data_IF_983535889630
#
_entry.id   IF_983535889630
#
_cell.length_a   1.000
_cell.length_b   1.000
_cell.length_c   1.000
_cell.angle_alpha   90.00
_cell.angle_beta   90.00
_cell.angle_gamma   90.00
#
_symmetry.space_group_name_H-M   'P 1'
#
loop_
_entity.id
_entity.type
_entity.pdbx_description
1 polymer ?
#
# COMPACT_ATOMS: atom_id res chain seq x y z
N UNK A 1 -4.10 24.24 -19.99
CA UNK A 1 -5.56 24.22 -20.24
C UNK A 1 -5.11 22.58 -21.24
N UNK A 2 -4.82 22.93 -22.54
CA UNK A 2 -4.57 22.02 -23.72
C UNK A 2 -3.35 21.20 -23.52
N UNK A 3 -1.87 21.77 -22.79
CA UNK A 3 -1.13 21.37 -21.84
C UNK A 3 -1.33 20.20 -20.55
N UNK A 4 -2.05 20.54 -20.10
CA UNK A 4 -2.39 20.04 -18.76
C UNK A 4 -3.37 18.92 -19.16
N UNK A 5 -4.39 18.95 -19.97
CA UNK A 5 -5.12 17.98 -20.55
C UNK A 5 -4.19 16.29 -20.97
N UNK A 6 -3.31 17.02 -22.13
CA UNK A 6 -2.29 16.31 -22.11
C UNK A 6 -1.11 15.70 -21.87
N UNK A 7 -0.98 16.08 -20.66
CA UNK A 7 -0.41 15.40 -19.30
C UNK A 7 -0.89 14.57 -18.75
N UNK A 8 -2.59 14.63 -18.71
CA UNK A 8 -3.57 13.63 -17.61
C UNK A 8 -3.81 12.94 -18.28
N UNK A 9 -3.45 12.78 -20.21
CA UNK A 9 -4.00 11.69 -20.70
C UNK A 9 -2.80 10.51 -20.86
N UNK A 10 -1.80 11.34 -21.24
CA UNK A 10 -0.36 10.89 -20.71
C UNK A 10 -0.27 10.07 -19.53
N UNK A 11 -0.47 10.10 -18.24
CA UNK A 11 -0.70 9.83 -16.62
C UNK A 11 -1.45 8.98 -17.05
N UNK A 12 -2.65 8.58 -17.72
CA UNK A 12 -3.96 7.81 -17.84
C UNK A 12 -3.51 6.48 -18.63
N UNK A 13 -2.55 6.98 -19.43
CA UNK A 13 -1.99 6.08 -20.59
C UNK A 13 -1.26 4.64 -19.95
N UNK A 14 -0.15 5.79 -19.24
CA UNK A 14 0.57 5.14 -18.37
C UNK A 14 0.15 4.18 -16.88
N UNK A 15 -0.94 4.57 -16.72
CA UNK A 15 -1.77 3.75 -15.63
C UNK A 15 -2.11 2.64 -15.90
N UNK A 16 -2.93 2.48 -17.25
CA UNK A 16 -3.47 1.64 -17.94
C UNK A 16 -2.06 0.44 -18.47
N UNK A 17 -1.61 0.71 -19.10
CA UNK A 17 -0.66 -0.18 -19.17
C UNK A 17 0.57 -0.55 -17.88
N UNK A 18 0.57 -0.09 -16.97
CA UNK A 18 0.69 -0.58 -15.82
C UNK A 18 -0.02 -1.73 -15.12
N UNK A 19 -1.75 -1.59 -15.09
CA UNK A 19 -2.66 -2.03 -15.15
C UNK A 19 -2.59 -3.63 -16.34
N UNK A 20 -1.96 -3.30 -17.22
CA UNK A 20 -2.40 -4.52 -18.07
C UNK A 20 -1.10 -5.09 -17.65
N UNK A 21 -0.07 -4.73 -17.73
CA UNK A 21 1.36 -5.47 -17.38
C UNK A 21 1.20 -6.16 -16.13
N UNK A 22 0.41 -5.64 -14.81
CA UNK A 22 -0.37 -6.31 -14.03
C UNK A 22 -0.93 -7.22 -14.28
N UNK A 23 -2.04 -7.23 -14.75
CA UNK A 23 -2.94 -8.61 -15.30
C UNK A 23 -2.24 -9.15 -16.38
N UNK A 24 -0.64 -9.24 -16.50
CA UNK A 24 -0.42 -10.50 -17.33
C UNK A 24 0.47 -11.07 -16.06
N UNK A 25 1.14 -10.43 -15.31
CA UNK A 25 1.85 -10.97 -14.30
C UNK A 25 0.89 -11.71 -13.44
N UNK A 26 -0.06 -11.47 -13.01
CA UNK A 26 -1.30 -12.45 -12.81
C UNK A 26 -1.40 -13.48 -13.11
N UNK A 27 -1.36 -13.83 -14.31
CA UNK A 27 -1.86 -14.54 -15.35
C UNK A 27 -0.78 -15.79 -15.47
N UNK A 28 0.36 -15.02 -15.60
CA UNK A 28 1.65 -16.03 -15.20
C UNK A 28 2.07 -16.57 -13.93
N UNK A 29 0.94 -16.14 -12.81
CA UNK A 29 0.76 -16.57 -11.45
C UNK A 29 0.19 -18.10 -11.22
N UNK A 30 1.38 -19.30 -11.18
CA UNK A 30 -0.01 -20.64 -10.98
C UNK A 30 -0.35 -21.00 -9.93
N UNK A 31 -0.89 -20.60 -8.73
CA UNK A 31 -1.78 -20.19 -7.56
C UNK A 31 -2.27 -19.35 -7.25
N UNK A 32 -3.59 -19.46 -6.55
CA UNK A 32 -3.88 -17.93 -6.42
C UNK A 32 -3.07 -17.79 -4.98
N UNK A 33 -2.54 -18.57 -4.29
CA UNK A 33 -1.54 -18.26 -2.76
C UNK A 33 -0.55 -17.50 -3.61
N UNK A 34 0.07 -17.21 -4.69
CA UNK A 34 1.31 -16.37 -5.26
C UNK A 34 0.85 -15.41 -5.92
N UNK A 35 -0.82 -14.62 -5.93
CA UNK A 35 -1.48 -13.64 -6.57
C UNK A 35 -1.60 -12.80 -5.11
N UNK A 36 -1.80 -13.26 -4.02
CA UNK A 36 -2.07 -13.02 -3.08
C UNK A 36 -0.95 -12.42 -2.42
N UNK A 37 0.26 -13.15 -2.54
CA UNK A 37 1.17 -12.98 -2.18
C UNK A 37 1.61 -11.58 -2.33
N UNK A 38 1.33 -11.44 -4.00
CA UNK A 38 1.94 -10.13 -4.64
C UNK A 38 1.38 -9.24 -4.33
N UNK A 39 -0.01 -8.83 -4.22
CA UNK A 39 -0.85 -8.11 -3.66
C UNK A 39 -0.83 -7.40 -2.28
N UNK A 40 -0.16 -8.68 -1.57
CA UNK A 40 0.49 -8.28 -0.30
C UNK A 40 1.45 -7.28 -0.05
N UNK A 41 2.82 -7.49 -0.73
CA UNK A 41 4.03 -6.88 -1.15
C UNK A 41 3.69 -5.49 -1.72
N UNK A 42 2.80 -5.04 -3.19
CA UNK A 42 2.16 -3.90 -3.38
C UNK A 42 1.66 -3.13 -2.10
N UNK A 43 0.50 -3.72 -1.66
CA UNK A 43 -0.02 -3.12 -0.57
C UNK A 43 1.29 -2.73 0.29
N UNK A 44 1.94 -3.19 0.89
CA UNK A 44 3.14 -3.24 1.57
C UNK A 44 4.28 -1.80 1.17
N UNK A 45 4.62 -2.38 -0.23
CA UNK A 45 5.69 -1.12 -0.83
C UNK A 45 4.20 0.06 -1.22
N UNK A 46 3.49 0.05 -1.12
CA UNK A 46 2.09 1.48 -1.38
C UNK A 46 2.28 2.08 -0.30
N UNK A 47 1.79 1.58 1.03
CA UNK A 47 2.03 1.96 2.39
C UNK A 47 3.28 2.62 3.01
N UNK A 48 4.46 2.44 2.31
CA UNK A 48 6.17 2.66 2.97
C UNK A 48 5.87 3.91 2.13
N UNK A 49 6.15 4.07 0.82
CA UNK A 49 6.09 5.01 -0.05
C UNK A 49 5.37 5.88 0.50
N UNK A 50 3.87 5.89 0.27
CA UNK A 50 3.60 7.41 0.94
C UNK A 50 3.79 7.47 2.51
N UNK A 51 3.58 6.68 3.43
CA UNK A 51 4.77 7.24 4.19
C UNK A 51 5.66 7.92 4.33
N UNK A 52 6.83 7.48 3.65
CA UNK A 52 7.83 8.02 3.18
C UNK A 52 7.84 9.62 2.54
N UNK A 53 7.04 9.68 1.74
CA UNK A 53 6.30 11.25 1.00
C UNK A 53 5.76 11.85 1.86
N UNK A 54 5.16 11.30 2.89
CA UNK A 54 4.06 12.15 3.70
C UNK A 54 5.34 12.77 4.66
N UNK A 55 6.16 11.80 5.30
CA UNK A 55 7.47 12.55 6.10
C UNK A 55 8.28 13.48 5.56
N UNK A 56 8.87 12.96 4.05
CA UNK A 56 9.91 13.92 2.72
C UNK A 56 8.85 15.62 3.18
N UNK A 57 7.58 15.45 2.90
CA UNK A 57 6.93 16.58 3.27
C UNK A 57 6.64 17.24 4.48
N UNK A 58 6.45 16.51 5.03
CA UNK A 58 6.83 16.82 6.83
C UNK A 58 7.81 17.69 7.24
N UNK A 59 8.65 17.58 7.07
CA UNK A 59 9.97 17.54 7.34
C UNK A 59 10.65 19.06 6.48
N UNK A 60 9.83 18.86 5.29
CA UNK A 60 10.27 20.55 4.48
C UNK A 60 9.25 21.53 5.29
N UNK A 61 7.88 20.94 5.71
CA UNK A 61 7.40 21.81 6.11
C UNK A 61 7.80 22.46 7.18
N UNK A 62 7.87 21.75 8.09
CA UNK A 62 8.44 21.78 9.92
C UNK A 62 9.66 22.76 9.88
N UNK A 63 10.79 22.78 8.67
CA UNK A 63 11.74 23.40 8.49
C UNK A 63 11.10 24.73 7.87
N UNK A 64 10.20 25.10 7.41
CA UNK A 64 9.85 26.20 6.86
C UNK A 64 8.93 27.03 8.35
N UNK A 65 8.50 25.98 9.03
CA UNK A 65 7.85 26.91 10.13
C UNK A 65 8.42 27.02 10.85
N UNK A 66 9.30 28.33 10.63
CA UNK A 66 9.90 29.39 11.78
C UNK A 66 8.94 29.43 13.72
N UNK A 67 9.89 30.12 14.34
CA UNK A 67 9.16 30.06 15.61
C UNK A 67 8.03 31.13 16.06
N UNK A 68 7.54 31.90 14.97
CA UNK A 68 6.42 32.49 14.82
C UNK A 68 5.05 31.90 15.09
N UNK A 69 4.11 32.85 15.78
CA UNK A 69 2.51 32.15 15.78
C UNK A 69 1.78 32.50 14.58
N UNK A 70 2.37 33.16 13.76
CA UNK A 70 2.02 33.16 12.23
C UNK A 70 1.82 32.03 11.09
N UNK A 71 3.33 31.99 11.44
CA UNK A 71 3.70 30.66 10.88
C UNK A 71 3.13 29.44 11.58
N UNK A 72 3.01 29.33 12.73
CA UNK A 72 2.60 27.82 12.90
C UNK A 72 1.02 28.05 12.63
N UNK A 73 0.49 29.24 12.85
CA UNK A 73 -0.82 29.13 12.51
C UNK A 73 -1.26 28.72 11.23
N UNK A 74 -0.21 28.66 10.04
CA UNK A 74 -0.23 29.20 8.64
C UNK A 74 -0.35 27.50 8.45
N UNK A 75 0.88 26.86 8.87
CA UNK A 75 1.22 25.44 8.47
C UNK A 75 0.94 24.57 9.51
N UNK A 76 0.38 25.19 10.79
CA UNK A 76 0.16 23.36 11.59
C UNK A 76 -0.99 22.75 11.20
N UNK A 77 -1.54 23.47 10.33
CA UNK A 77 -2.87 22.66 9.88
C UNK A 77 -2.13 21.40 8.61
N UNK A 78 -1.23 22.01 8.17
CA UNK A 78 -0.76 20.87 6.84
C UNK A 78 0.27 19.83 7.06
N UNK A 79 0.79 20.13 8.79
CA UNK A 79 2.05 19.12 9.54
C UNK A 79 0.83 17.88 10.00
N UNK A 80 -0.45 18.35 10.34
CA UNK A 80 -1.50 17.57 10.91
C UNK A 80 -1.80 16.40 9.89
N UNK A 81 -1.85 17.12 8.70
CA UNK A 81 -2.48 16.13 7.54
C UNK A 81 -1.21 15.60 7.60
N UNK A 82 -0.02 15.70 7.10
CA UNK A 82 0.89 14.66 7.18
C UNK A 82 1.27 13.58 8.04
N UNK A 83 0.78 14.07 9.17
CA UNK A 83 0.92 13.03 10.56
C UNK A 83 -0.20 11.92 10.29
N UNK A 84 -1.28 12.26 10.20
CA UNK A 84 -2.73 11.85 9.68
C UNK A 84 -2.61 10.68 8.90
N UNK A 85 -1.85 11.03 7.57
CA UNK A 85 -1.70 10.32 6.34
C UNK A 85 -0.15 9.05 6.69
N UNK A 86 0.74 9.57 7.65
CA UNK A 86 1.92 8.49 8.12
C UNK A 86 1.00 7.59 9.07
N UNK A 87 -0.15 8.06 9.95
CA UNK A 87 -0.72 7.34 10.41
C UNK A 87 -1.92 6.17 9.70
N UNK A 88 -2.52 6.38 8.99
CA UNK A 88 -2.75 6.14 7.74
C UNK A 88 -2.30 4.77 7.29
N UNK A 89 -1.15 5.13 6.97
CA UNK A 89 -0.40 4.21 6.23
C UNK A 89 0.03 2.87 7.27
N UNK A 90 0.54 3.05 8.64
CA UNK A 90 0.58 2.54 9.67
C UNK A 90 -0.50 1.73 10.13
N UNK A 91 -1.60 2.11 9.86
CA UNK A 91 -2.84 1.33 9.94
C UNK A 91 -3.15 -0.03 8.89
N UNK A 92 -2.96 0.60 7.71
CA UNK A 92 -2.66 -0.15 6.13
C UNK A 92 -1.69 -1.35 6.66
N UNK A 93 -0.31 -1.01 7.19
CA UNK A 93 0.43 -2.08 7.51
C UNK A 93 -0.16 -2.80 8.10
N UNK A 94 -0.47 -2.52 9.39
CA UNK A 94 -1.39 -3.34 10.63
C UNK A 94 -2.75 -4.43 10.00
N UNK A 95 -3.47 -3.64 9.26
CA UNK A 95 -4.47 -4.49 8.94
C UNK A 95 -4.04 -5.29 7.58
N UNK A 96 -2.86 -5.20 7.06
CA UNK A 96 -2.27 -6.25 5.93
C UNK A 96 -1.37 -7.48 6.73
N UNK A 97 -1.16 -7.13 8.33
CA UNK A 97 -0.46 -7.93 9.09
C UNK A 97 -1.68 -9.27 9.21
N UNK A 98 -2.55 -8.46 9.95
CA UNK A 98 -3.69 -9.20 10.18
C UNK A 98 -4.58 -10.49 9.10
N UNK A 99 -4.61 -9.46 8.11
CA UNK A 99 -4.81 -10.46 6.98
C UNK A 99 -3.94 -11.71 6.39
N UNK A 100 -2.56 -11.06 6.51
CA UNK A 100 -1.23 -12.94 6.65
C UNK A 100 -1.55 -13.27 7.57
N UNK A 101 -1.78 -13.17 8.60
CA UNK A 101 -2.03 -13.86 10.13
C UNK A 101 -3.17 -14.85 9.75
N UNK A 102 -4.15 -14.41 9.10
CA UNK A 102 -5.32 -15.33 9.38
C UNK A 102 -5.48 -16.06 7.97
N UNK A 103 -4.55 -15.66 6.84
CA UNK A 103 -4.28 -16.46 6.07
C UNK A 103 -3.98 -17.52 6.19
N UNK A 104 -2.46 -17.31 7.13
CA UNK A 104 -1.50 -18.74 7.13
C UNK A 104 -2.45 -19.17 8.54
N UNK A 105 -3.29 -18.56 9.06
CA UNK A 105 -4.00 -19.74 10.20
C UNK A 105 -5.08 -20.85 9.17
N UNK A 106 -5.87 -20.27 8.72
CA UNK A 106 -6.71 -20.83 7.65
C UNK A 106 -5.67 -22.14 6.52
N UNK A 107 -4.21 -21.95 6.42
CA UNK A 107 -3.96 -22.59 5.60
C UNK A 107 -3.05 -23.73 6.62
N UNK A 108 -3.03 -23.86 7.62
CA UNK A 108 -2.50 -24.31 8.70
C UNK A 108 -4.31 -25.10 9.47
N UNK A 109 -4.77 -24.91 8.94
CA UNK A 109 -5.62 -26.13 9.51
C UNK A 109 -6.25 -27.11 8.43
N UNK A 110 -5.11 -28.40 8.54
CA UNK A 110 -4.78 -29.60 8.21
C UNK A 110 -6.71 -30.24 8.99
N UNK A 111 -7.12 -30.56 7.55
CA UNK A 111 -8.70 -31.18 7.65
C UNK A 111 -7.86 -32.76 8.47
N UNK A 112 -8.57 -33.04 9.49
CA UNK A 112 -8.22 -34.82 9.73
C UNK A 112 -8.47 -35.77 8.66
N UNK A 113 -9.84 -35.42 8.18
CA UNK A 113 -10.21 -36.54 7.30
C UNK A 113 -8.88 -36.21 5.56
N UNK A 114 -8.58 -35.56 5.27
CA UNK A 114 -7.64 -35.21 4.42
C UNK A 114 -6.14 -35.84 5.29
N UNK A 115 -5.41 -35.96 6.38
CA UNK A 115 -4.66 -36.49 7.22
C UNK A 115 -5.20 -37.78 7.24
N UNK A 116 -6.22 -38.22 7.75
CA UNK A 116 -6.91 -39.95 7.35
C UNK A 116 -6.43 -40.32 6.15
N UNK A 117 -7.12 -39.87 5.14
CA UNK A 117 -7.12 -40.28 3.74
C UNK A 117 -5.89 -40.78 3.23
N UNK A 118 -4.56 -39.91 3.66
CA UNK A 118 -3.08 -39.84 2.95
C UNK A 118 -2.54 -41.28 4.19
N UNK A 119 -3.04 -41.25 5.33
CA UNK A 119 -2.31 -42.42 6.02
C UNK A 119 -2.90 -43.88 5.15
N UNK A 120 -3.45 -44.15 4.49
CA UNK A 120 -4.51 -45.16 3.82
C UNK A 120 -3.60 -45.73 2.61
N UNK A 121 -2.75 -46.28 2.56
CA UNK A 121 -1.96 -47.10 1.21
C UNK A 121 -1.16 -48.15 2.71
#
# INVERSE_FOLDING_TARGET
MVDDLNKALEKLESIEEKTKKFEEMLSELVSSEDKKKLLWKEIYENANLDRQNAHVLFVEAYTHMRTGIAEHAAIGAILSKYLERMNKSNEQLLKLAEVIAKAEAENSKIDPDDLFSQIKD
#
